data_IF_198837134847
#
_entry.id   IF_198837134847
#
_cell.length_a   1.000
_cell.length_b   1.000
_cell.length_c   1.000
_cell.angle_alpha   90.00
_cell.angle_beta   90.00
_cell.angle_gamma   90.00
#
_symmetry.space_group_name_H-M   'P 1'
#
loop_
_entity.id
_entity.type
_entity.pdbx_description
1 polymer ?
#
# COMPACT_ATOMS: atom_id res chain seq x y z
N UNK A 1 16.51 24.07 19.67
CA UNK A 1 16.21 25.38 20.58
C UNK A 1 15.83 25.55 22.05
N UNK A 2 16.51 25.60 22.80
CA UNK A 2 15.71 26.07 24.51
C UNK A 2 15.16 27.04 24.66
N UNK A 3 14.14 26.99 24.71
CA UNK A 3 13.45 27.85 25.73
C UNK A 3 13.33 28.39 26.86
N UNK A 4 14.37 28.95 27.54
CA UNK A 4 14.13 29.36 28.43
C UNK A 4 13.65 30.02 29.12
N UNK A 5 12.40 30.43 29.67
CA UNK A 5 11.53 30.93 30.55
C UNK A 5 11.90 31.06 31.80
N UNK A 6 12.25 32.73 32.30
CA UNK A 6 12.60 32.86 33.43
C UNK A 6 11.82 33.42 34.17
N UNK A 7 11.20 32.67 35.00
CA UNK A 7 10.31 32.86 36.47
C UNK A 7 11.42 33.45 37.55
N UNK A 8 11.48 35.06 37.80
CA UNK A 8 12.17 35.35 39.10
C UNK A 8 11.34 35.40 40.12
N UNK A 9 11.26 34.34 40.58
CA UNK A 9 10.40 33.95 41.96
C UNK A 9 11.69 34.61 43.21
N UNK A 10 10.83 35.79 43.77
CA UNK A 10 11.63 36.95 44.13
C UNK A 10 11.50 35.97 45.92
N UNK A 11 12.16 35.47 46.99
CA UNK A 11 11.86 35.50 48.36
C UNK A 11 13.27 35.92 48.91
N UNK A 12 12.76 37.01 49.84
CA UNK A 12 13.41 38.17 50.58
C UNK A 12 13.26 37.58 52.19
N UNK A 13 14.50 36.95 52.17
CA UNK A 13 14.53 36.71 53.98
C UNK A 13 15.11 37.99 54.16
N UNK A 14 14.78 38.46 55.29
CA UNK A 14 15.28 39.64 56.10
C UNK A 14 16.11 39.39 57.51
N UNK A 15 16.94 38.88 57.62
CA UNK A 15 17.63 38.68 59.07
C UNK A 15 17.36 39.81 59.81
N UNK A 16 16.94 39.98 60.72
CA UNK A 16 17.00 41.14 62.11
C UNK A 16 17.32 40.84 63.08
N UNK A 17 18.79 40.84 63.46
CA UNK A 17 19.71 40.59 64.77
C UNK A 17 19.60 42.07 65.52
N UNK A 18 19.49 41.93 66.50
CA UNK A 18 18.98 43.04 67.93
C UNK A 18 20.56 42.41 68.05
N UNK A 19 21.00 44.04 68.78
CA UNK A 19 22.17 44.10 69.26
C UNK A 19 22.14 45.19 70.42
N UNK A 20 22.08 45.48 71.67
CA UNK A 20 22.22 46.32 72.33
C UNK A 20 23.48 47.52 72.67
N UNK A 21 23.01 49.13 71.89
CA UNK A 21 24.01 49.57 71.42
C UNK A 21 24.42 49.87 70.70
N UNK A 22 24.12 51.38 69.64
CA UNK A 22 24.31 51.78 68.53
C UNK A 22 23.43 51.26 67.16
N UNK A 23 22.70 51.85 66.63
CA UNK A 23 21.90 51.65 65.10
C UNK A 23 23.07 51.54 63.97
N UNK A 24 23.02 50.31 63.79
CA UNK A 24 23.92 50.47 62.15
C UNK A 24 23.50 48.79 61.12
N UNK A 25 22.89 49.56 60.29
CA UNK A 25 21.67 47.91 59.13
C UNK A 25 22.58 47.93 58.40
N UNK A 26 23.51 46.40 58.39
CA UNK A 26 23.99 45.91 57.57
C UNK A 26 22.64 44.56 56.43
N UNK A 27 23.05 45.20 55.69
CA UNK A 27 21.54 44.48 54.63
C UNK A 27 22.48 43.60 53.73
N UNK A 28 22.66 41.89 53.70
CA UNK A 28 23.43 40.83 52.77
C UNK A 28 22.52 41.01 52.11
N UNK A 29 22.07 40.80 50.36
CA UNK A 29 21.29 40.39 49.70
C UNK A 29 22.16 39.26 48.76
N UNK A 30 21.87 37.87 49.08
CA UNK A 30 22.24 36.81 49.13
C UNK A 30 21.29 36.36 47.79
N UNK A 31 21.37 35.99 46.39
CA UNK A 31 20.40 36.08 45.56
C UNK A 31 20.77 34.38 44.76
N UNK A 32 19.42 33.76 45.68
CA UNK A 32 19.81 32.50 45.43
C UNK A 32 19.11 31.94 44.08
N UNK A 33 19.65 31.76 42.96
CA UNK A 33 19.26 31.70 41.51
C UNK A 33 18.71 30.18 41.20
N UNK A 34 17.61 29.81 41.46
CA UNK A 34 17.18 28.08 41.05
C UNK A 34 16.69 28.09 39.73
N UNK A 35 17.94 27.66 38.89
CA UNK A 35 17.01 27.15 37.57
C UNK A 35 16.93 25.46 37.82
N UNK A 36 15.57 25.80 37.42
CA UNK A 36 14.58 24.75 37.14
C UNK A 36 14.74 24.39 35.44
N UNK A 37 15.82 22.96 35.77
CA UNK A 37 16.26 22.18 34.40
C UNK A 37 15.35 21.57 34.46
N UNK A 38 13.90 21.78 33.35
CA UNK A 38 13.45 20.46 32.66
C UNK A 38 13.96 19.97 32.05
N UNK A 39 14.50 18.65 31.96
CA UNK A 39 14.45 17.96 30.73
C UNK A 39 13.26 17.39 30.44
N UNK A 40 12.76 17.97 29.37
CA UNK A 40 11.62 17.17 28.14
C UNK A 40 11.85 15.92 27.98
N UNK A 41 11.30 14.87 28.28
CA UNK A 41 11.86 13.24 27.64
C UNK A 41 11.97 13.96 26.09
N UNK A 42 12.61 12.32 25.46
CA UNK A 42 12.11 12.79 23.97
C UNK A 42 10.93 12.28 23.61
N UNK A 43 10.26 12.61 22.43
CA UNK A 43 9.16 12.40 21.76
C UNK A 43 8.82 10.60 21.96
N UNK A 44 7.76 10.33 22.00
CA UNK A 44 6.86 9.25 22.52
C UNK A 44 7.37 7.89 21.24
N UNK A 45 8.18 6.96 21.15
CA UNK A 45 8.94 6.25 19.89
C UNK A 45 10.47 6.78 19.45
N UNK A 46 10.70 7.89 20.15
CA UNK A 46 11.77 8.21 19.70
C UNK A 46 13.02 7.18 19.55
N UNK A 47 13.88 6.47 18.61
CA UNK A 47 14.50 5.70 17.58
C UNK A 47 14.19 4.13 18.48
N UNK A 48 12.73 4.40 18.58
CA UNK A 48 12.15 2.98 18.46
C UNK A 48 11.75 2.54 17.05
N UNK A 49 11.36 1.06 17.01
CA UNK A 49 10.84 1.12 15.73
C UNK A 49 9.44 1.12 15.49
N UNK A 50 8.63 1.74 14.46
CA UNK A 50 7.74 2.58 13.82
C UNK A 50 6.45 1.87 14.52
N UNK A 51 5.44 3.02 14.80
CA UNK A 51 4.41 2.42 15.79
C UNK A 51 4.38 2.47 17.37
N UNK A 52 5.89 2.15 17.58
CA UNK A 52 6.14 2.22 19.09
C UNK A 52 5.83 3.65 19.83
N UNK A 53 5.26 4.70 19.20
CA UNK A 53 5.34 6.16 19.64
C UNK A 53 3.24 5.53 20.17
N UNK A 54 2.60 4.67 20.17
CA UNK A 54 1.23 4.45 20.27
C UNK A 54 0.75 3.03 20.43
N UNK A 55 -0.50 2.93 20.73
CA UNK A 55 -0.82 1.20 20.94
C UNK A 55 -1.90 0.87 19.39
N UNK A 56 -1.61 0.04 18.54
CA UNK A 56 -2.21 0.36 17.45
C UNK A 56 -3.55 0.17 17.58
N UNK A 57 -4.54 0.39 16.36
CA UNK A 57 -5.61 0.28 16.12
C UNK A 57 -5.84 -1.42 15.84
N UNK A 58 -6.70 -2.09 16.40
CA UNK A 58 -7.38 -3.42 15.86
C UNK A 58 -7.75 -3.30 14.22
N UNK A 59 -7.65 -4.59 13.31
CA UNK A 59 -8.77 -4.58 12.28
C UNK A 59 -9.71 -5.40 12.30
N UNK A 60 -10.78 -5.37 11.35
CA UNK A 60 -11.53 -5.92 11.01
C UNK A 60 -10.92 -7.77 11.05
N UNK A 61 -11.60 -8.45 11.31
CA UNK A 61 -11.37 -10.04 10.98
C UNK A 61 -12.61 -10.85 10.77
N UNK A 62 -12.29 -11.64 9.69
CA UNK A 62 -13.44 -12.85 9.47
C UNK A 62 -12.70 -13.78 9.03
N UNK A 63 -13.73 -14.79 9.21
CA UNK A 63 -12.93 -16.86 8.59
C UNK A 63 -12.96 -16.60 7.36
N UNK A 64 -13.59 -16.04 6.80
CA UNK A 64 -13.88 -16.51 5.17
C UNK A 64 -13.55 -15.12 4.75
N UNK A 65 -13.73 -15.40 2.94
CA UNK A 65 -14.15 -14.20 1.98
C UNK A 65 -15.19 -14.38 1.80
N UNK A 66 -15.81 -12.98 2.29
CA UNK A 66 -17.09 -12.55 1.88
C UNK A 66 -17.71 -12.52 0.18
N UNK A 67 -19.31 -12.91 -0.15
CA UNK A 67 -19.66 -11.97 -1.52
C UNK A 67 -18.61 -10.72 -2.04
N UNK A 68 -18.50 -11.12 -3.30
CA UNK A 68 -18.16 -10.01 -4.02
C UNK A 68 -19.00 -8.76 -3.93
N UNK A 69 -20.03 -8.43 -3.51
CA UNK A 69 -20.99 -7.68 -3.16
C UNK A 69 -20.58 -7.15 -2.25
N UNK A 70 -20.87 -7.86 -0.97
CA UNK A 70 -20.90 -7.47 0.30
C UNK A 70 -19.23 -7.66 0.24
N UNK A 71 -18.04 -7.64 -0.06
CA UNK A 71 -16.75 -7.08 -0.06
C UNK A 71 -16.91 -5.97 -0.88
N UNK A 72 -17.54 -5.70 -1.95
CA UNK A 72 -17.84 -4.36 -2.31
C UNK A 72 -17.51 -3.00 -1.54
N UNK A 73 -19.37 -3.22 -0.99
CA UNK A 73 -19.72 -2.38 0.13
C UNK A 73 -19.26 -2.21 1.47
N UNK A 74 -18.69 -3.39 2.17
CA UNK A 74 -18.07 -3.46 3.15
C UNK A 74 -16.98 -3.00 3.58
N UNK A 75 -16.18 -2.91 2.54
CA UNK A 75 -14.82 -3.09 2.58
C UNK A 75 -13.77 -2.17 1.62
N UNK A 76 -14.12 -2.88 0.15
CA UNK A 76 -13.31 -1.73 -0.91
C UNK A 76 -14.23 -0.08 -1.30
N UNK A 77 -15.04 0.21 -1.54
CA UNK A 77 -15.66 1.25 -1.63
C UNK A 77 -15.72 1.92 -0.35
N UNK A 78 -15.74 1.49 0.83
CA UNK A 78 -15.42 2.33 2.10
C UNK A 78 -14.06 2.01 2.84
N UNK A 79 -13.04 2.15 1.76
CA UNK A 79 -11.51 1.81 2.20
C UNK A 79 -11.27 1.23 3.11
N UNK A 80 -11.64 -0.01 3.98
CA UNK A 80 -11.47 -0.18 5.21
C UNK A 80 -10.74 -1.61 4.88
N UNK A 81 -9.49 -2.04 5.24
CA UNK A 81 -8.75 -3.26 5.79
C UNK A 81 -9.25 -3.96 6.61
N UNK A 82 -9.21 -5.20 6.15
CA UNK A 82 -9.77 -6.72 7.14
C UNK A 82 -8.95 -7.86 6.67
N UNK A 83 -8.61 -8.62 7.83
CA UNK A 83 -7.88 -9.57 7.54
C UNK A 83 -9.04 -11.22 7.41
N UNK A 84 -8.29 -11.82 6.90
CA UNK A 84 -9.52 -13.15 6.13
C UNK A 84 -8.59 -14.29 7.32
N UNK A 85 -8.96 -14.85 8.33
CA UNK A 85 -8.18 -15.86 9.06
C UNK A 85 -8.42 -16.96 8.06
N UNK A 86 -7.20 -17.75 8.07
CA UNK A 86 -7.28 -19.20 7.05
C UNK A 86 -7.80 -19.02 5.91
N UNK A 87 -8.10 -17.79 5.26
CA UNK A 87 -8.77 -18.09 4.08
C UNK A 87 -7.58 -18.62 2.86
N UNK A 88 -6.29 -18.52 3.16
CA UNK A 88 -5.09 -18.91 2.12
C UNK A 88 -5.50 -20.44 2.40
N UNK A 89 -5.71 -21.16 3.33
CA UNK A 89 -5.96 -22.62 3.47
C UNK A 89 -6.30 -23.18 2.72
N UNK A 90 -7.78 -22.93 1.89
CA UNK A 90 -8.64 -23.38 0.98
C UNK A 90 -7.92 -23.61 -0.51
N UNK A 91 -7.09 -22.86 -0.59
CA UNK A 91 -6.52 -22.75 -2.10
C UNK A 91 -5.58 -23.99 -2.47
N UNK A 92 -5.31 -24.73 -3.30
CA UNK A 92 -5.08 -25.67 -3.35
C UNK A 92 -3.26 -26.14 -3.31
N UNK A 93 -2.95 -24.99 -3.76
CA UNK A 93 -1.39 -24.47 -3.90
C UNK A 93 -1.15 -23.89 -2.57
N UNK A 94 -1.71 -24.09 -1.77
CA UNK A 94 -1.02 -23.82 0.09
C UNK A 94 -0.04 -24.95 0.59
N UNK A 95 -0.58 -26.13 0.45
CA UNK A 95 0.29 -27.29 1.11
C UNK A 95 1.82 -27.23 0.28
N UNK A 96 1.55 -27.16 -1.17
CA UNK A 96 2.25 -27.48 -2.36
C UNK A 96 3.71 -26.44 -2.57
N UNK A 97 3.01 -25.42 -1.55
CA UNK A 97 4.16 -24.00 -1.95
C UNK A 97 4.71 -23.75 -1.24
N UNK A 98 4.90 -24.86 0.19
CA UNK A 98 5.64 -24.66 1.58
C UNK A 98 6.63 -25.65 1.19
N UNK A 99 6.15 -26.25 0.51
CA UNK A 99 7.55 -27.20 -0.43
C UNK A 99 8.79 -26.85 -1.42
N UNK A 100 9.98 -26.64 -1.20
CA UNK A 100 10.65 -26.15 -2.35
C UNK A 100 11.45 -27.36 -2.47
N UNK A 101 10.96 -28.50 -2.75
CA UNK A 101 11.00 -29.77 -3.57
C UNK A 101 9.67 -29.60 -4.57
N UNK A 102 8.86 -29.48 -4.12
CA UNK A 102 7.85 -29.11 -5.16
C UNK A 102 7.66 -27.71 -6.25
N UNK A 103 8.37 -26.36 -5.32
CA UNK A 103 8.55 -25.60 -6.46
C UNK A 103 9.81 -25.87 -7.53
N UNK A 104 11.12 -26.82 -7.03
CA UNK A 104 12.19 -27.01 -7.78
C UNK A 104 11.66 -28.21 -9.14
N UNK A 105 11.11 -28.87 -8.66
CA UNK A 105 10.56 -29.80 -9.53
C UNK A 105 9.62 -29.35 -10.25
N UNK A 106 8.55 -28.57 -10.34
CA UNK A 106 7.58 -28.12 -11.06
C UNK A 106 7.56 -27.05 -11.66
N UNK A 107 8.22 -25.64 -10.47
CA UNK A 107 8.99 -24.58 -11.53
C UNK A 107 10.50 -24.30 -11.44
N UNK A 108 11.45 -24.90 -11.41
CA UNK A 108 12.64 -24.69 -11.19
C UNK A 108 13.49 -24.39 -12.29
N UNK A 109 13.09 -24.69 -13.62
CA UNK A 109 13.42 -24.15 -14.49
C UNK A 109 13.36 -22.61 -15.39
N UNK A 110 12.51 -22.18 -14.28
CA UNK A 110 11.65 -21.03 -14.75
C UNK A 110 12.50 -19.33 -14.48
N UNK A 111 12.72 -18.93 -15.35
CA UNK A 111 13.81 -17.82 -15.10
C UNK A 111 12.89 -16.37 -13.88
N UNK A 112 13.79 -16.27 -13.26
CA UNK A 112 13.42 -15.09 -12.42
C UNK A 112 14.05 -14.19 -11.71
N UNK A 113 13.55 -12.95 -11.02
CA UNK A 113 14.69 -12.06 -10.67
C UNK A 113 14.64 -11.73 -8.73
N UNK A 114 15.33 -11.73 -8.72
CA UNK A 114 15.17 -11.55 -6.85
C UNK A 114 16.19 -10.64 -6.49
N UNK A 115 15.56 -9.48 -5.73
CA UNK A 115 16.23 -8.13 -5.17
C UNK A 115 17.28 -8.47 -4.39
N UNK A 116 18.47 -7.87 -4.28
CA UNK A 116 19.58 -7.99 -3.26
C UNK A 116 19.09 -7.12 -1.82
N UNK A 117 19.01 -7.67 -1.45
CA UNK A 117 18.81 -7.75 0.26
C UNK A 117 17.19 -7.94 0.83
N UNK A 118 17.19 -8.32 1.99
CA UNK A 118 15.67 -8.50 2.50
C UNK A 118 15.44 -7.10 3.28
N UNK A 119 16.37 -6.17 3.69
CA UNK A 119 15.68 -4.53 4.07
C UNK A 119 15.62 -3.88 2.78
N UNK A 120 14.30 -3.41 2.30
CA UNK A 120 14.14 -2.68 0.95
C UNK A 120 15.06 -1.14 0.76
N UNK A 121 15.58 -1.60 -0.08
CA UNK A 121 16.45 -0.41 0.06
C UNK A 121 16.51 -0.65 -2.24
N UNK A 122 15.69 0.75 -2.36
CA UNK A 122 15.25 0.59 -3.87
C UNK A 122 16.55 1.27 -4.82
N UNK A 123 17.78 1.16 -3.99
CA UNK A 123 19.03 1.73 -4.89
C UNK A 123 19.55 0.31 -5.04
N UNK A 124 19.59 -1.01 -4.77
CA UNK A 124 19.89 -2.16 -4.80
C UNK A 124 19.84 -2.59 -6.16
N UNK A 125 20.61 -3.59 -6.87
CA UNK A 125 20.13 -4.55 -7.56
C UNK A 125 18.91 -5.70 -7.83
N UNK A 126 19.14 -6.41 -8.65
CA UNK A 126 18.23 -7.68 -8.97
C UNK A 126 19.30 -8.53 -9.35
N UNK A 127 18.83 -9.55 -8.84
CA UNK A 127 20.14 -10.82 -9.24
C UNK A 127 19.01 -12.08 -10.34
N UNK A 128 19.32 -12.26 -11.42
CA UNK A 128 18.38 -12.91 -12.43
C UNK A 128 19.26 -15.09 -12.51
N UNK A 129 18.27 -15.57 -12.01
CA UNK A 129 18.92 -16.76 -11.95
C UNK A 129 17.70 -17.30 -12.21
N UNK A 130 18.14 -18.87 -12.27
CA UNK A 130 16.44 -20.14 -12.33
C UNK A 130 16.08 -19.95 -10.90
N UNK A 131 14.56 -20.03 -10.94
CA UNK A 131 13.75 -20.30 -9.58
C UNK A 131 14.57 -21.88 -8.46
N UNK A 132 14.86 -22.64 -9.96
CA UNK A 132 16.00 -24.03 -9.06
C UNK A 132 17.25 -23.31 -8.09
N UNK A 133 17.95 -22.53 -8.76
CA UNK A 133 19.10 -22.25 -7.68
C UNK A 133 18.65 -20.44 -7.46
N UNK A 134 17.90 -19.91 -7.17
CA UNK A 134 17.06 -19.71 -5.86
C UNK A 134 16.61 -20.08 -5.13
N UNK A 135 15.76 -21.43 -5.03
CA UNK A 135 15.44 -21.89 -4.25
C UNK A 135 16.68 -23.07 -3.15
N UNK A 136 17.82 -23.05 -4.28
CA UNK A 136 18.97 -23.41 -3.35
C UNK A 136 19.95 -22.63 -2.71
N UNK A 137 19.78 -21.06 -2.61
CA UNK A 137 20.35 -20.49 -2.15
C UNK A 137 19.72 -19.50 -0.82
N UNK A 138 18.36 -19.23 -1.48
CA UNK A 138 17.68 -18.59 -0.19
C UNK A 138 17.42 -18.37 1.07
N UNK A 139 17.74 -19.39 1.34
CA UNK A 139 18.09 -19.50 3.09
C UNK A 139 19.04 -19.40 3.68
N UNK A 140 19.89 -18.85 3.08
CA UNK A 140 21.41 -18.51 3.71
C UNK A 140 21.68 -17.49 2.37
N UNK A 141 20.98 -16.61 1.66
CA UNK A 141 21.68 -15.29 1.16
C UNK A 141 20.88 -14.29 1.23
N UNK A 142 21.15 -13.16 1.32
CA UNK A 142 20.70 -11.81 1.80
C UNK A 142 19.92 -11.34 0.51
N UNK A 143 18.67 -12.54 0.10
CA UNK A 143 17.75 -11.55 -1.52
C UNK A 143 16.40 -11.61 -1.10
N UNK A 144 15.34 -11.57 -1.49
CA UNK A 144 14.22 -11.38 -1.99
C UNK A 144 13.64 -11.34 -2.89
N UNK A 145 13.40 -12.73 -3.58
CA UNK A 145 12.18 -12.74 -4.43
C UNK A 145 11.03 -11.69 -4.66
N UNK A 146 10.77 -10.68 -5.68
CA UNK A 146 9.53 -10.44 -5.85
C UNK A 146 9.30 -10.33 -7.28
N UNK A 147 8.27 -11.44 -7.77
CA UNK A 147 8.02 -11.22 -8.90
C UNK A 147 6.40 -11.53 -9.24
N UNK A 148 6.35 -11.02 -10.45
CA UNK A 148 5.34 -11.18 -11.06
C UNK A 148 4.93 -12.54 -11.63
N UNK A 149 3.60 -13.07 -11.24
CA UNK A 149 3.34 -14.62 -11.52
C UNK A 149 2.19 -14.45 -12.34
N UNK A 150 1.96 -13.46 -12.98
CA UNK A 150 0.74 -13.09 -14.27
C UNK A 150 1.42 -14.26 -15.66
N UNK A 151 0.48 -14.52 -16.55
CA UNK A 151 1.10 -15.02 -17.86
C UNK A 151 2.06 -14.78 -18.94
N UNK A 152 3.43 -15.43 -19.07
CA UNK A 152 3.66 -16.78 -19.76
C UNK A 152 3.74 -17.34 -18.38
N UNK A 153 4.34 -16.75 -17.29
CA UNK A 153 4.45 -17.54 -15.99
C UNK A 153 3.92 -18.88 -15.70
N UNK A 154 4.41 -20.10 -15.56
CA UNK A 154 3.93 -21.09 -15.42
C UNK A 154 2.80 -21.26 -13.65
N UNK A 155 3.37 -20.62 -12.70
CA UNK A 155 3.01 -20.18 -11.92
C UNK A 155 1.50 -19.90 -11.34
N UNK A 156 1.27 -19.08 -12.85
CA UNK A 156 -0.42 -18.98 -12.96
C UNK A 156 -1.03 -19.50 -12.79
N UNK A 157 -1.37 -21.02 -13.05
CA UNK A 157 -2.51 -21.98 -12.92
C UNK A 157 -2.71 -22.39 -11.46
N UNK A 158 -1.59 -21.68 -10.40
CA UNK A 158 -1.64 -22.15 -9.48
C UNK A 158 -1.56 -20.63 -8.11
N UNK A 159 -2.17 -19.88 -9.18
CA UNK A 159 -2.34 -18.61 -7.73
C UNK A 159 -3.96 -18.30 -8.15
N UNK A 160 -4.36 -17.98 -7.32
CA UNK A 160 -6.28 -18.87 -7.12
C UNK A 160 -6.81 -16.84 -6.95
N UNK A 161 -7.74 -16.89 -7.41
CA UNK A 161 -8.77 -15.60 -6.94
C UNK A 161 -9.47 -15.97 -6.04
N UNK A 162 -9.79 -15.85 -4.98
CA UNK A 162 -10.91 -15.88 -3.46
C UNK A 162 -12.43 -15.12 -4.50
N UNK A 163 -13.13 -15.88 -3.43
CA UNK A 163 -14.26 -15.77 -4.03
C UNK A 163 -15.32 -13.99 -4.11
N UNK A 164 -14.72 -13.27 -3.18
CA UNK A 164 -14.96 -12.09 -3.25
C UNK A 164 -14.35 -11.37 -4.38
N UNK A 165 -13.60 -11.73 -5.45
CA UNK A 165 -13.06 -11.04 -6.54
C UNK A 165 -14.02 -11.85 -7.62
N UNK A 166 -14.76 -13.18 -7.74
CA UNK A 166 -14.67 -13.85 -8.65
C UNK A 166 -15.81 -13.12 -9.75
N UNK A 167 -17.06 -12.02 -9.53
CA UNK A 167 -17.79 -11.47 -10.48
C UNK A 167 -17.32 -10.15 -9.76
N UNK A 168 -18.60 -8.95 -10.76
CA UNK A 168 -18.97 -7.73 -10.29
C UNK A 168 -18.24 -6.85 -11.11
N UNK A 169 -17.58 -7.40 -11.47
CA UNK A 169 -16.39 -6.31 -12.75
C UNK A 169 -14.69 -6.45 -12.25
N UNK A 170 -14.45 -7.07 -10.47
CA UNK A 170 -13.02 -7.26 -10.41
C UNK A 170 -12.13 -8.16 -11.74
N UNK A 171 -12.47 -9.03 -12.18
CA UNK A 171 -12.04 -10.01 -12.92
C UNK A 171 -11.27 -8.68 -14.65
N UNK A 172 -12.08 -7.97 -14.66
CA UNK A 172 -12.12 -7.15 -15.69
C UNK A 172 -10.47 -6.10 -15.16
N UNK A 173 -10.52 -5.62 -14.24
CA UNK A 173 -9.79 -5.23 -13.60
C UNK A 173 -8.55 -5.26 -12.54
N UNK A 174 -8.25 -6.64 -12.61
CA UNK A 174 -6.93 -6.94 -11.88
C UNK A 174 -5.40 -6.69 -12.70
N UNK A 175 -4.63 -5.91 -12.38
CA UNK A 175 -3.44 -5.65 -12.95
C UNK A 175 -2.34 -6.56 -12.76
N UNK A 176 -2.13 -7.34 -11.47
CA UNK A 176 -1.36 -7.77 -11.28
C UNK A 176 -1.70 -8.97 -10.10
N UNK A 177 -0.42 -10.01 -10.26
CA UNK A 177 -0.05 -10.85 -9.15
C UNK A 177 1.44 -10.79 -8.74
N UNK A 178 1.49 -10.49 -7.74
CA UNK A 178 3.14 -11.09 -7.19
C UNK A 178 3.63 -11.84 -6.37
N UNK A 179 4.30 -12.63 -5.85
CA UNK A 179 4.99 -13.55 -5.48
C UNK A 179 6.40 -13.00 -4.47
N UNK A 180 5.89 -13.23 -3.39
CA UNK A 180 6.80 -12.29 -2.76
C UNK A 180 7.61 -13.90 -1.44
N UNK A 181 8.62 -13.74 -1.63
CA UNK A 181 9.41 -14.76 -1.13
C UNK A 181 10.81 -15.07 -0.96
N UNK A 182 10.88 -15.06 0.80
CA UNK A 182 12.32 -14.72 1.55
C UNK A 182 12.69 -16.03 2.60
N UNK A 183 13.95 -15.77 3.39
CA UNK A 183 14.27 -16.56 4.27
C UNK A 183 13.67 -16.22 5.62
N UNK A 184 12.85 -15.54 5.64
CA UNK A 184 12.49 -14.20 6.85
C UNK A 184 13.40 -13.17 6.80
N UNK A 185 12.79 -12.11 7.80
CA UNK A 185 13.33 -10.92 8.19
C UNK A 185 13.25 -10.07 7.26
N UNK A 186 12.38 -9.70 6.26
CA UNK A 186 11.83 -9.19 5.63
C UNK A 186 11.74 -7.90 5.90
N UNK A 187 12.12 -6.47 5.55
CA UNK A 187 11.32 -5.38 5.76
C UNK A 187 11.04 -4.48 4.40
N UNK A 188 9.96 -3.80 4.61
CA UNK A 188 9.79 -2.72 3.37
C UNK A 188 9.97 -1.45 3.97
N UNK A 189 9.68 -0.53 3.28
CA UNK A 189 9.68 0.86 3.69
C UNK A 189 8.64 1.29 4.00
N UNK A 190 8.38 2.78 4.68
CA UNK A 190 6.95 2.77 4.96
C UNK A 190 6.35 3.55 3.63
N UNK A 191 5.44 3.84 2.35
CA UNK A 191 4.88 3.57 1.18
C UNK A 191 3.59 3.29 1.41
N UNK A 192 2.77 3.55 0.06
CA UNK A 192 1.54 3.15 -0.47
C UNK A 192 1.53 2.46 -1.43
N UNK A 193 0.57 2.00 -2.00
CA UNK A 193 0.06 1.27 -3.40
C UNK A 193 -0.96 2.07 -3.96
N UNK A 194 -0.99 2.52 -5.43
CA UNK A 194 -1.20 2.63 -6.28
C UNK A 194 -2.64 1.70 -6.90
N UNK A 195 -2.80 0.79 -6.29
CA UNK A 195 -3.69 -0.52 -6.77
C UNK A 195 -4.14 -0.76 -5.49
N UNK A 196 -6.02 -1.73 -5.08
CA UNK A 196 -6.20 -2.31 -4.69
C UNK A 196 -5.75 -3.65 -4.25
N UNK A 197 -5.44 -4.31 -3.45
CA UNK A 197 -4.25 -5.53 -2.92
C UNK A 197 -4.78 -6.35 -2.03
N UNK A 198 -5.02 -8.11 -2.62
CA UNK A 198 -5.54 -9.05 -1.47
C UNK A 198 -3.54 -9.22 -1.25
N UNK A 199 -3.01 -9.64 0.19
CA UNK A 199 -1.89 -10.20 0.57
C UNK A 199 -2.08 -11.79 1.10
N UNK A 200 -1.91 -13.00 0.55
CA UNK A 200 -2.08 -14.32 0.88
C UNK A 200 -1.25 -14.53 1.37
N UNK A 201 -0.91 -15.19 2.87
CA UNK A 201 0.28 -15.39 3.52
C UNK A 201 0.46 -17.11 3.57
N UNK A 202 1.27 -17.69 2.57
CA UNK A 202 1.36 -19.01 2.43
C UNK A 202 2.25 -19.45 3.37
N UNK A 203 3.62 -19.10 4.15
CA UNK A 203 4.50 -19.61 5.12
C UNK A 203 5.05 -18.43 5.60
N UNK A 204 5.39 -18.66 6.87
CA UNK A 204 5.94 -17.64 7.53
C UNK A 204 4.67 -16.58 8.42
N UNK A 205 4.67 -15.98 8.96
CA UNK A 205 4.27 -14.71 9.50
C UNK A 205 4.58 -13.18 9.07
N UNK A 206 3.47 -12.03 9.15
CA UNK A 206 3.80 -10.47 8.85
C UNK A 206 3.09 -9.96 9.58
N UNK A 207 3.31 -8.56 10.22
CA UNK A 207 2.96 -7.53 10.45
C UNK A 207 2.94 -6.37 9.58
N UNK A 208 1.88 -5.95 9.42
CA UNK A 208 1.97 -4.52 9.05
C UNK A 208 1.46 -3.33 9.75
N UNK A 209 2.59 -2.36 9.95
CA UNK A 209 2.05 -0.66 10.29
C UNK A 209 0.77 -0.15 9.39
N UNK A 210 -0.20 -0.11 9.57
CA UNK A 210 -0.90 0.54 8.45
C UNK A 210 -1.41 2.17 9.16
N UNK A 211 -1.69 3.40 8.04
CA UNK A 211 -1.86 4.08 8.50
C UNK A 211 -3.44 4.56 7.20
N UNK A 212 -4.46 5.19 7.42
CA UNK A 212 -5.58 5.60 6.80
C UNK A 212 -4.77 6.66 5.68
N UNK A 213 -5.09 6.72 4.44
CA UNK A 213 -4.99 7.27 3.43
C UNK A 213 -5.63 8.89 3.82
N UNK A 214 -6.15 8.89 4.57
CA UNK A 214 -7.15 10.64 4.81
C UNK A 214 -5.89 11.31 5.85
N UNK A 215 -4.79 10.55 6.53
CA UNK A 215 -3.34 11.27 7.29
C UNK A 215 -2.56 11.70 6.32
N UNK A 216 -2.65 11.27 4.67
CA UNK A 216 -2.00 11.55 3.62
C UNK A 216 -0.81 13.16 4.35
N UNK A 217 -1.07 14.04 4.88
CA UNK A 217 -0.66 15.28 5.36
C UNK A 217 0.54 14.85 6.03
N UNK A 218 0.23 13.95 7.18
CA UNK A 218 1.22 13.48 8.08
C UNK A 218 2.03 12.37 7.71
N UNK A 219 1.91 11.73 6.96
CA UNK A 219 3.12 10.76 6.63
C UNK A 219 4.29 11.15 5.82
N UNK A 220 5.41 10.80 6.48
CA UNK A 220 6.74 11.39 5.50
C UNK A 220 6.70 10.96 4.10
N UNK A 221 6.44 10.84 3.13
CA UNK A 221 6.55 10.38 1.87
C UNK A 221 7.02 11.58 1.30
N UNK A 222 8.98 11.16 1.64
CA UNK A 222 10.02 12.44 1.02
C UNK A 222 10.80 12.44 0.11
N UNK A 223 10.22 10.76 -0.30
CA UNK A 223 10.87 10.57 -1.48
C UNK A 223 10.13 10.10 -2.64
N UNK A 224 10.13 10.91 -3.51
CA UNK A 224 8.89 11.07 -4.42
C UNK A 224 9.55 10.59 -5.26
N UNK A 225 10.95 10.37 -5.74
CA UNK A 225 10.99 9.05 -7.03
C UNK A 225 10.95 7.97 -6.46
N UNK A 226 10.35 7.32 -6.61
CA UNK A 226 9.48 5.75 -6.09
C UNK A 226 8.23 6.25 -4.76
N UNK A 227 8.14 6.89 -4.19
CA UNK A 227 6.80 7.35 -3.82
C UNK A 227 6.72 6.65 -2.54
N UNK A 228 8.13 7.28 -1.36
CA UNK A 228 7.84 6.13 -0.06
C UNK A 228 8.38 6.96 0.99
N UNK A 229 8.84 6.71 1.70
CA UNK A 229 9.04 7.53 3.00
C UNK A 229 11.00 7.32 3.40
N UNK A 230 11.82 8.21 3.28
CA UNK A 230 12.98 8.09 3.95
C UNK A 230 13.50 7.93 5.57
N UNK A 231 12.22 7.39 6.37
CA UNK A 231 12.16 6.98 7.65
C UNK A 231 12.81 5.72 7.56
N UNK A 232 13.78 5.64 8.51
CA UNK A 232 14.16 4.05 9.19
C UNK A 232 13.46 3.67 10.28
N UNK A 233 12.36 3.09 9.35
CA UNK A 233 11.10 1.99 10.45
C UNK A 233 11.67 1.48 11.27
N UNK A 234 12.99 1.17 11.72
CA UNK A 234 13.56 0.43 12.87
C UNK A 234 13.41 1.46 13.92
N UNK A 235 14.06 2.14 13.86
CA UNK A 235 14.67 3.25 14.56
C UNK A 235 13.81 4.90 13.89
N UNK A 236 12.98 5.49 14.13
CA UNK A 236 12.52 6.39 14.06
C UNK A 236 13.19 7.52 14.85
N UNK A 237 13.90 8.56 14.58
CA UNK A 237 13.81 9.67 14.83
C UNK A 237 12.99 10.46 14.67
N UNK A 238 12.22 10.68 15.88
CA UNK A 238 10.95 11.20 16.26
C UNK A 238 10.98 13.11 15.72
N UNK A 239 12.23 13.46 16.29
CA UNK A 239 12.78 14.73 15.79
C UNK A 239 12.96 15.21 14.53
N UNK A 240 13.13 14.21 13.87
CA UNK A 240 13.31 14.41 12.24
C UNK A 240 11.76 14.10 11.72
N UNK A 241 11.12 13.44 11.96
CA UNK A 241 9.81 13.13 11.62
C UNK A 241 8.50 13.16 12.98
N UNK A 242 8.30 14.35 13.23
CA UNK A 242 7.53 14.80 14.54
C UNK A 242 5.72 14.57 13.91
N UNK A 243 5.49 14.38 13.04
CA UNK A 243 4.28 14.08 12.52
C UNK A 243 3.66 12.57 13.00
N UNK A 244 4.45 11.43 12.48
CA UNK A 244 4.40 10.40 13.02
C UNK A 244 4.28 10.17 14.44
N UNK A 245 4.52 10.74 15.43
CA UNK A 245 4.15 10.97 17.07
C UNK A 245 2.58 10.83 17.04
N UNK A 246 1.67 11.96 16.08
CA UNK A 246 0.66 12.03 16.34
C UNK A 246 -0.64 11.09 15.16
N UNK A 247 -0.15 10.11 14.47
CA UNK A 247 -0.76 9.32 13.90
C UNK A 247 -1.33 7.95 14.87
N UNK A 248 -2.49 8.21 14.41
CA UNK A 248 -3.47 6.82 14.58
C UNK A 248 -2.97 5.57 13.46
N UNK A 249 -2.35 4.53 13.76
CA UNK A 249 -2.26 3.44 13.21
C UNK A 249 -3.18 2.58 13.39
N UNK A 250 -2.91 1.11 12.36
CA UNK A 250 -3.44 -0.11 12.79
C UNK A 250 -2.42 -1.39 12.88
N UNK A 251 -2.72 -2.28 13.22
CA UNK A 251 -2.01 -3.26 13.05
C UNK A 251 -2.50 -4.17 12.53
N UNK A 252 -1.93 -4.72 11.14
CA UNK A 252 -2.17 -5.90 10.24
C UNK A 252 -1.24 -7.06 10.48
N UNK A 253 -1.54 -7.90 11.42
CA UNK A 253 -0.48 -9.33 12.08
C UNK A 253 -1.59 -10.37 10.99
N UNK A 254 -0.38 -10.96 10.35
CA UNK A 254 -1.01 -12.31 9.74
C UNK A 254 -0.27 -13.65 10.04
N UNK A 255 -0.91 -14.68 10.02
CA UNK A 255 0.01 -15.92 10.19
C UNK A 255 -0.39 -16.81 9.09
N UNK A 256 0.83 -17.91 8.90
CA UNK A 256 0.27 -18.62 7.35
C UNK A 256 -0.89 -18.85 7.62
N UNK A 257 -1.84 -19.01 6.06
CA UNK A 257 -3.12 -19.38 5.66
C UNK A 257 -3.92 -18.15 6.22
N UNK A 258 -3.69 -16.95 6.46
CA UNK A 258 -4.11 -15.46 6.69
C UNK A 258 -4.29 -14.58 5.37
N UNK A 259 -5.19 -13.77 5.04
CA UNK A 259 -5.35 -13.20 3.46
C UNK A 259 -5.87 -11.64 4.16
N UNK A 260 -4.79 -10.63 3.79
CA UNK A 260 -5.38 -9.31 4.31
C UNK A 260 -5.70 -8.64 2.79
N UNK A 261 -6.55 -7.88 2.85
CA UNK A 261 -7.20 -6.36 2.23
C UNK A 261 -6.51 -5.35 2.55
N UNK A 262 -5.32 -4.75 1.58
CA UNK A 262 -5.00 -3.74 1.79
C UNK A 262 -5.72 -2.52 0.99
N UNK A 263 -6.30 -1.90 1.26
CA UNK A 263 -7.50 -1.11 0.72
C UNK A 263 -6.08 -0.09 -0.48
N UNK A 264 -6.41 0.48 -1.26
CA UNK A 264 -5.63 1.95 -2.28
C UNK A 264 -5.57 3.29 -1.19
N UNK A 265 -4.39 3.07 -1.96
CA UNK A 265 -3.36 3.98 -1.32
C UNK A 265 -2.94 4.47 0.19
N UNK A 266 -3.64 2.76 0.86
CA UNK A 266 -3.40 2.75 2.32
C UNK A 266 -1.41 2.92 2.57
N UNK A 267 -1.38 3.34 3.57
CA UNK A 267 0.52 3.72 3.90
C UNK A 267 0.46 2.36 4.84
N UNK A 268 1.56 2.15 4.56
CA UNK A 268 2.04 0.85 5.15
C UNK A 268 3.37 0.13 5.40
N UNK A 269 3.74 -0.06 6.25
CA UNK A 269 4.98 -1.21 6.32
C UNK A 269 5.13 -2.31 6.62
N UNK A 270 5.96 -3.15 5.80
CA UNK A 270 5.74 -4.85 6.42
C UNK A 270 6.91 -5.22 6.80
N UNK A 271 6.73 -6.26 7.96
CA UNK A 271 7.93 -7.00 8.58
C UNK A 271 7.41 -8.15 9.13
N UNK A 272 8.63 -9.03 8.56
CA UNK A 272 7.92 -10.48 8.02
C UNK A 272 9.12 -11.21 9.13
N UNK A 273 8.23 -12.46 9.77
CA UNK A 273 9.12 -13.39 10.26
C UNK A 273 10.53 -13.38 10.45
N UNK A 274 11.21 -13.99 11.22
CA UNK A 274 12.93 -14.57 11.03
C UNK A 274 13.01 -16.12 10.16
N UNK A 275 11.85 -16.35 9.97
CA UNK A 275 11.54 -18.02 9.14
C UNK A 275 11.19 -17.38 7.91
N UNK A 276 11.11 -18.65 6.94
CA UNK A 276 10.85 -18.66 5.54
C UNK A 276 8.95 -17.85 5.53
N UNK A 277 9.41 -17.04 4.73
CA UNK A 277 8.43 -16.23 4.40
C UNK A 277 8.12 -16.15 3.08
N UNK A 278 6.31 -16.73 2.77
CA UNK A 278 6.23 -16.79 1.12
C UNK A 278 4.73 -16.37 0.93
N UNK A 279 4.43 -15.15 0.25
CA UNK A 279 3.19 -14.60 0.25
C UNK A 279 2.39 -14.21 -1.82
N UNK A 280 1.50 -14.40 -1.81
CA UNK A 280 0.93 -13.59 -2.78
C UNK A 280 0.08 -12.57 -2.72
N UNK A 281 0.29 -11.51 -3.68
CA UNK A 281 -0.55 -10.75 -3.51
C UNK A 281 -1.37 -10.44 -5.18
N UNK A 282 -2.26 -10.02 -4.91
CA UNK A 282 -3.68 -9.86 -6.08
C UNK A 282 -3.77 -8.36 -6.01
N UNK A 283 -3.16 -7.59 -7.05
CA UNK A 283 -3.63 -6.06 -7.01
C UNK A 283 -4.61 -6.19 -8.07
N UNK A 284 -5.56 -5.14 -8.24
CA UNK A 284 -6.38 -4.51 -9.16
C UNK A 284 -6.51 -2.86 -8.80
N UNK A 285 -7.00 -2.71 -10.32
CA UNK A 285 -7.80 -1.35 -10.35
C UNK A 285 -8.75 -1.02 -9.59
N UNK A 286 -8.22 0.52 -9.10
CA UNK A 286 -9.37 1.42 -8.60
C UNK A 286 -10.84 1.21 -9.02
N UNK A 287 -12.18 0.50 -8.63
CA UNK A 287 -13.39 0.87 -9.00
C UNK A 287 -14.26 1.70 -8.35
N UNK A 288 -14.74 2.69 -9.15
CA UNK A 288 -15.81 3.76 -9.00
C UNK A 288 -16.87 3.22 -8.51
N UNK A 289 -17.56 2.17 -8.70
CA UNK A 289 -18.44 1.15 -8.22
C UNK A 289 -18.85 0.22 -8.79
N UNK A 290 -19.16 -0.84 -8.59
CA UNK A 290 -19.60 -2.33 -8.86
C UNK A 290 -20.54 -2.52 -10.24
N UNK A 291 -19.74 -2.33 -11.84
CA UNK A 291 -20.12 -2.48 -12.55
C UNK A 291 -21.17 -3.34 -13.32
N UNK A 292 -21.03 -4.63 -12.71
CA UNK A 292 -21.55 -5.78 -13.18
C UNK A 292 -22.62 -6.42 -11.85
N UNK A 293 -22.96 -5.46 -11.29
CA UNK A 293 -23.15 -6.19 -9.47
C UNK A 293 -24.94 -6.38 -9.58
N UNK A 294 -25.81 -6.32 -10.28
CA UNK A 294 -26.92 -7.26 -11.17
C UNK A 294 -26.57 -8.46 -11.71
N UNK A 295 -25.57 -8.78 -12.32
CA UNK A 295 -25.32 -10.07 -12.83
C UNK A 295 -24.48 -11.05 -11.92
N UNK A 296 -24.03 -10.10 -11.21
CA UNK A 296 -23.22 -11.21 -10.24
C UNK A 296 -23.97 -10.83 -9.26
N UNK A 297 -24.92 -10.26 -8.56
CA UNK A 297 -26.28 -10.36 -7.43
C UNK A 297 -27.27 -12.11 -8.01
N UNK A 298 -27.59 -12.16 -9.49
CA UNK A 298 -27.82 -13.58 -9.58
C UNK A 298 -27.39 -14.97 -9.66
N UNK A 299 -25.65 -14.97 -9.69
CA UNK A 299 -24.59 -16.23 -9.43
C UNK A 299 -23.93 -16.31 -8.79
N UNK A 300 -23.80 -14.84 -7.55
CA UNK A 300 -23.03 -14.90 -6.27
C UNK A 300 -23.54 -16.43 -5.32
N UNK A 301 -24.43 -16.85 -5.17
CA UNK A 301 -24.43 -18.19 -4.96
C UNK A 301 -23.96 -19.49 -5.08
N UNK A 302 -23.77 -19.81 -6.71
CA UNK A 302 -23.42 -20.90 -7.43
C UNK A 302 -21.72 -20.56 -7.49
N UNK A 303 -21.02 -19.40 -6.45
CA UNK A 303 -19.62 -18.90 -7.03
C UNK A 303 -19.17 -19.99 -6.31
N UNK A 304 -17.78 -20.77 -6.53
CA UNK A 304 -16.87 -21.13 -6.16
C UNK A 304 -16.01 -20.62 -5.06
N UNK A 305 -15.71 -20.96 -4.02
CA UNK A 305 -15.38 -20.57 -2.70
C UNK A 305 -13.57 -19.81 -3.47
N UNK A 306 -13.32 -20.07 -4.78
CA UNK A 306 -12.07 -19.63 -5.31
C UNK A 306 -11.65 -20.31 -6.50
N UNK A 307 -11.60 -19.12 -7.36
CA UNK A 307 -10.90 -19.95 -9.09
C UNK A 307 -9.36 -19.19 -9.67
N UNK A 308 -9.05 -20.36 -10.40
CA UNK A 308 -7.27 -20.33 -10.93
C UNK A 308 -7.74 -18.89 -11.80
N UNK A 309 -6.49 -18.24 -11.53
CA UNK A 309 -5.95 -16.77 -11.82
C UNK A 309 -5.93 -17.04 -13.79
N UNK A 310 -5.46 -18.15 -13.98
CA UNK A 310 -5.15 -18.41 -15.73
C UNK A 310 -6.37 -18.53 -16.36
N UNK A 311 -7.32 -18.25 -15.62
CA UNK A 311 -9.11 -18.62 -16.42
C UNK A 311 -9.64 -16.83 -16.70
N UNK A 312 -8.86 -16.10 -16.30
CA UNK A 312 -8.88 -14.46 -15.96
C UNK A 312 -8.11 -14.00 -16.93
N UNK A 313 -8.60 -12.78 -17.80
CA UNK A 313 -7.58 -11.85 -18.60
C UNK A 313 -7.12 -11.14 -17.76
N UNK A 314 -5.61 -10.68 -17.78
CA UNK A 314 -5.39 -9.57 -16.94
C UNK A 314 -5.85 -8.21 -17.77
N UNK A 315 -6.03 -7.16 -17.18
CA UNK A 315 -6.31 -6.10 -17.22
C UNK A 315 -5.39 -5.20 -18.30
N UNK A 316 -5.95 -4.64 -19.39
CA UNK A 316 -4.96 -3.60 -20.50
C UNK A 316 -4.45 -2.51 -19.67
N UNK A 317 -3.36 -2.28 -19.82
CA UNK A 317 -2.58 -1.16 -18.20
C UNK A 317 -3.52 -0.12 -18.58
N UNK A 318 -4.16 0.38 -19.86
CA UNK A 318 -4.53 1.34 -19.59
C UNK A 318 -6.00 1.77 -18.96
N UNK A 319 -6.22 0.48 -17.92
CA UNK A 319 -7.37 0.43 -17.59
C UNK A 319 -7.08 1.23 -16.06
N UNK A 320 -5.90 1.57 -15.83
CA UNK A 320 -4.95 1.84 -14.57
C UNK A 320 -5.39 3.27 -14.30
N UNK A 321 -5.75 4.25 -15.63
CA UNK A 321 -6.46 5.22 -15.77
C UNK A 321 -7.05 5.51 -16.02
N UNK A 322 -8.70 4.52 -16.47
CA UNK A 322 -10.02 4.64 -16.39
C UNK A 322 -10.49 5.52 -14.82
N UNK A 323 -10.08 5.06 -14.02
CA UNK A 323 -10.72 5.70 -12.40
C UNK A 323 -10.46 7.58 -12.59
N UNK A 324 -9.80 7.97 -13.10
CA UNK A 324 -9.39 9.59 -13.36
C UNK A 324 -10.95 10.21 -14.33
N UNK A 325 -11.00 9.60 -14.92
CA UNK A 325 -12.29 9.92 -15.69
C UNK A 325 -13.82 10.01 -15.02
N UNK A 326 -13.62 9.02 -13.67
CA UNK A 326 -15.00 9.16 -12.67
C UNK A 326 -14.46 10.55 -11.34
N UNK A 327 -13.24 10.71 -11.54
CA UNK A 327 -12.92 11.73 -11.08
C UNK A 327 -13.58 13.28 -11.53
N UNK A 328 -14.38 13.67 -12.43
CA UNK A 328 -14.78 14.20 -13.30
C UNK A 328 -16.55 14.56 -12.94
N UNK A 329 -16.96 12.74 -12.61
CA UNK A 329 -18.05 12.94 -11.74
C UNK A 329 -18.76 13.86 -10.94
N UNK A 330 -20.21 14.29 -10.67
CA UNK A 330 -20.55 14.23 -9.98
C UNK A 330 -21.21 13.32 -8.92
N UNK A 331 -20.92 13.26 -7.65
CA UNK A 331 -20.75 11.99 -6.49
C UNK A 331 -22.40 11.19 -6.83
N UNK A 332 -23.50 13.02 -6.75
CA UNK A 332 -24.75 12.29 -6.74
C UNK A 332 -25.71 12.01 -7.98
N UNK A 333 -25.45 12.60 -9.10
CA UNK A 333 -26.01 12.06 -10.25
C UNK A 333 -24.96 10.47 -10.53
N UNK A 334 -23.96 10.36 -10.25
CA UNK A 334 -23.14 9.42 -11.12
C UNK A 334 -23.08 9.83 -12.46
N UNK A 335 -23.53 11.17 -12.78
CA UNK A 335 -23.04 11.44 -14.44
C UNK A 335 -22.03 12.60 -14.42
N UNK A 336 -21.82 13.06 -15.76
CA UNK A 336 -21.13 14.29 -15.84
C UNK A 336 -21.71 15.11 -17.06
N UNK A 337 -21.98 16.23 -18.02
CA UNK A 337 -22.27 16.99 -18.67
C UNK A 337 -21.11 17.08 -19.43
N UNK A 338 -21.39 17.15 -20.70
CA UNK A 338 -19.71 16.88 -21.62
C UNK A 338 -18.75 18.56 -21.40
N UNK A 339 -19.53 19.52 -20.66
CA UNK A 339 -18.79 20.79 -20.61
C UNK A 339 -18.23 20.65 -19.24
N UNK A 340 -18.74 19.55 -18.42
CA UNK A 340 -17.75 20.04 -16.90
C UNK A 340 -16.74 18.52 -17.06
N UNK A 341 -17.05 17.75 -18.06
CA UNK A 341 -16.12 16.74 -18.09
C UNK A 341 -15.13 17.33 -18.56
N UNK A 342 -14.98 18.35 -19.99
CA UNK A 342 -13.61 18.85 -20.32
C UNK A 342 -13.31 19.85 -19.42
N UNK A 343 -14.05 21.05 -18.85
CA UNK A 343 -13.35 21.37 -17.94
C UNK A 343 -12.43 20.79 -16.87
N UNK A 344 -12.74 19.62 -16.18
CA UNK A 344 -12.39 18.90 -15.10
C UNK A 344 -11.31 17.92 -15.56
N UNK A 345 -11.31 17.48 -16.39
CA UNK A 345 -10.40 16.30 -16.98
C UNK A 345 -9.32 17.10 -17.23
N UNK A 346 -9.55 18.18 -17.91
CA UNK A 346 -8.17 18.99 -18.15
C UNK A 346 -7.35 19.58 -17.01
N UNK A 347 -7.70 19.87 -15.86
CA UNK A 347 -7.32 20.49 -14.75
C UNK A 347 -6.97 18.74 -13.95
N UNK A 348 -7.60 17.68 -14.24
CA UNK A 348 -6.94 16.89 -13.20
C UNK A 348 -5.75 16.40 -14.40
N UNK A 349 -5.66 16.30 -15.73
CA UNK A 349 -4.61 15.96 -16.14
C UNK A 349 -3.44 16.67 -16.17
N UNK A 350 -3.50 17.56 -16.09
CA UNK A 350 -2.42 19.18 -15.99
C UNK A 350 -1.27 18.82 -14.80
N UNK A 351 -2.38 18.19 -13.81
CA UNK A 351 -1.56 17.86 -12.46
C UNK A 351 -1.00 16.56 -12.46
N UNK A 352 -1.99 15.39 -13.45
CA UNK A 352 -1.11 13.97 -12.63
C UNK A 352 -0.52 13.50 -13.79
N UNK A 353 -0.61 13.98 -15.23
CA UNK A 353 0.06 12.98 -16.62
C UNK A 353 0.38 14.15 -17.46
N UNK A 354 1.61 14.37 -18.30
CA UNK A 354 1.82 14.42 -19.44
C UNK A 354 1.33 13.90 -20.71
N UNK A 355 -0.08 14.70 -20.45
CA UNK A 355 -0.88 14.19 -21.59
C UNK A 355 0.05 14.12 -23.31
N UNK A 356 -0.63 13.36 -24.30
CA UNK A 356 -0.27 13.20 -25.55
C UNK A 356 -0.77 14.57 -25.47
N UNK A 357 0.23 15.54 -26.87
CA UNK A 357 0.43 17.09 -27.17
C UNK A 357 -0.80 16.78 -28.02
N UNK A 358 -2.02 17.50 -27.54
CA UNK A 358 -3.54 17.98 -28.25
C UNK A 358 -4.33 16.92 -27.65
N UNK A 359 -4.61 16.30 -26.77
CA UNK A 359 -5.63 15.61 -26.58
C UNK A 359 -7.17 16.65 -26.75
N UNK A 360 -7.99 15.94 -27.34
CA UNK A 360 -9.88 16.26 -28.04
C UNK A 360 -10.53 15.60 -26.70
N UNK A 361 -10.67 16.18 -25.47
CA UNK A 361 -11.53 15.45 -24.15
C UNK A 361 -12.74 15.66 -24.75
N UNK A 362 -13.36 16.15 -25.55
CA UNK A 362 -14.42 16.24 -26.17
C UNK A 362 -14.94 15.20 -27.17
N UNK A 363 -13.65 15.06 -28.42
CA UNK A 363 -13.95 13.87 -28.95
C UNK A 363 -14.14 12.35 -27.58
N UNK A 364 -13.13 12.47 -26.94
CA UNK A 364 -13.11 10.93 -25.94
C UNK A 364 -15.03 10.89 -25.19
N UNK A 365 -15.57 12.51 -24.74
CA UNK A 365 -16.55 12.36 -24.22
C UNK A 365 -17.48 11.71 -25.57
N UNK A 366 -17.38 12.41 -26.87
CA UNK A 366 -18.29 11.71 -27.82
C UNK A 366 -18.03 10.31 -28.05
N UNK A 367 -17.46 9.75 -27.88
CA UNK A 367 -17.10 8.39 -28.48
C UNK A 367 -16.98 7.40 -26.78
N UNK A 368 -18.02 7.96 -25.83
CA UNK A 368 -18.22 7.29 -24.87
C UNK A 368 -19.44 7.57 -24.25
N UNK A 369 -20.20 8.74 -24.65
CA UNK A 369 -21.16 9.00 -24.91
C UNK A 369 -22.19 8.41 -25.98
N UNK A 370 -22.49 6.87 -25.50
CA UNK A 370 -22.92 6.01 -26.31
C UNK A 370 -24.52 6.24 -27.09
N UNK A 371 -25.48 7.16 -25.87
CA UNK A 371 -26.54 7.42 -26.08
C UNK A 371 -27.16 8.77 -26.53
N UNK A 372 -25.69 9.55 -26.96
CA UNK A 372 -26.22 11.00 -27.25
C UNK A 372 -26.74 12.20 -26.53
N UNK A 373 -27.22 11.64 -25.48
CA UNK A 373 -28.09 12.74 -24.49
C UNK A 373 -27.37 14.07 -23.46
N UNK A 374 -26.03 13.61 -24.16
CA UNK A 374 -25.05 14.36 -23.88
C UNK A 374 -24.60 14.88 -22.07
N UNK A 375 -24.51 13.39 -21.42
CA UNK A 375 -23.96 13.32 -19.92
C UNK A 375 -23.68 11.90 -19.81
N UNK A 376 -22.62 11.60 -19.77
CA UNK A 376 -22.23 10.53 -19.47
C UNK A 376 -22.48 9.81 -17.52
N UNK A 377 -22.82 8.72 -18.19
CA UNK A 377 -23.07 8.04 -16.99
C UNK A 377 -22.10 7.01 -16.65
N UNK A 378 -21.84 6.43 -15.32
CA UNK A 378 -20.69 5.40 -14.71
C UNK A 378 -21.28 4.14 -15.73
N UNK A 379 -21.96 3.92 -16.46
CA UNK A 379 -22.44 2.72 -17.03
C UNK A 379 -21.58 2.74 -18.23
N UNK A 380 -21.79 3.93 -19.09
CA UNK A 380 -20.88 4.03 -20.25
C UNK A 380 -19.35 3.97 -20.41
N UNK A 381 -19.08 4.69 -19.12
CA UNK A 381 -17.45 5.13 -19.07
C UNK A 381 -17.21 3.44 -18.80
N UNK A 382 -17.67 2.11 -18.37
CA UNK A 382 -17.43 1.12 -17.75
C UNK A 382 -17.62 0.05 -19.38
N UNK A 383 -18.32 0.58 -19.99
CA UNK A 383 -18.79 -0.18 -21.39
C UNK A 383 -17.82 0.17 -21.99
N UNK A 384 -16.99 1.49 -22.14
CA UNK A 384 -16.02 2.13 -22.99
C UNK A 384 -14.69 0.86 -23.04
N UNK A 385 -14.48 0.17 -24.11
CA UNK A 385 -13.20 -0.70 -24.71
C UNK A 385 -11.76 0.14 -24.19
N UNK A 386 -11.05 -0.80 -23.60
CA UNK A 386 -10.04 -0.27 -22.97
C UNK A 386 -9.03 0.48 -24.01
N UNK A 387 -8.53 0.20 -25.18
CA UNK A 387 -8.18 0.34 -26.87
C UNK A 387 -8.56 1.80 -26.72
N UNK A 388 -10.06 2.44 -26.82
CA UNK A 388 -10.34 3.64 -26.95
C UNK A 388 -10.01 4.30 -26.15
N UNK A 389 -9.13 4.53 -24.91
CA UNK A 389 -9.00 5.38 -23.96
C UNK A 389 -7.06 5.85 -24.29
N UNK A 390 -6.43 4.95 -25.28
CA UNK A 390 -5.11 5.03 -25.50
C UNK A 390 -4.76 6.39 -25.95
N UNK A 391 -5.40 6.96 -27.05
CA UNK A 391 -5.61 8.57 -27.35
C UNK A 391 -5.68 9.56 -26.44
N UNK A 392 -5.87 9.66 -25.10
CA UNK A 392 -6.54 10.64 -24.82
C UNK A 392 -5.84 10.56 -23.55
N UNK A 393 -5.51 9.06 -23.08
CA UNK A 393 -4.67 9.00 -21.74
C UNK A 393 -3.18 8.35 -21.56
N UNK A 394 -2.19 9.36 -21.56
CA UNK A 394 -0.77 9.06 -21.77
C UNK A 394 -0.60 8.28 -20.51
N UNK A 395 -0.57 7.06 -20.44
CA UNK A 395 -0.06 5.96 -19.15
C UNK A 395 1.27 5.30 -19.76
N UNK A 396 2.43 5.77 -19.67
CA UNK A 396 3.67 4.97 -19.20
C UNK A 396 4.22 5.42 -18.38
N UNK A 397 3.85 6.55 -17.13
CA UNK A 397 4.58 7.15 -15.80
C UNK A 397 3.75 5.82 -14.65
N UNK A 398 4.91 5.60 -13.92
CA UNK A 398 4.75 5.00 -12.75
C UNK A 398 4.90 2.95 -13.06
N UNK A 399 4.90 2.43 -14.44
CA UNK A 399 5.22 1.34 -14.69
C UNK A 399 6.96 1.38 -14.08
N UNK A 400 7.45 1.45 -12.65
CA UNK A 400 8.71 1.34 -12.03
C UNK A 400 8.53 0.31 -10.89
N UNK A 401 8.02 -1.28 -11.64
CA UNK A 401 8.39 -2.28 -11.17
C UNK A 401 8.18 -2.93 -13.01
N UNK A 402 8.92 -2.83 -13.31
CA UNK A 402 9.12 -3.49 -15.09
C UNK A 402 8.69 -4.92 -15.30
N UNK A 403 8.17 -5.15 -15.80
CA UNK A 403 8.07 -6.84 -16.56
C UNK A 403 9.57 -6.89 -16.84
N UNK A 404 10.71 -7.69 -17.09
CA UNK A 404 11.74 -7.74 -17.62
C UNK A 404 11.14 -7.92 -19.11
N UNK A 405 12.42 -7.53 -20.04
CA UNK A 405 12.10 -7.29 -21.33
C UNK A 405 11.87 -8.37 -21.97
N UNK A 406 11.28 -7.99 -22.75
CA UNK A 406 10.51 -9.47 -24.15
C UNK A 406 11.92 -9.96 -24.48
N UNK A 407 12.47 -11.29 -23.99
CA UNK A 407 13.24 -12.42 -24.20
C UNK A 407 13.04 -12.95 -25.28
N UNK A 408 13.16 -12.15 -26.79
CA UNK A 408 13.49 -12.82 -28.13
C UNK A 408 14.19 -14.18 -27.65
N UNK A 409 13.11 -15.10 -28.15
CA UNK A 409 13.79 -16.74 -28.01
C UNK A 409 14.47 -17.10 -29.24
N UNK A 410 15.36 -16.63 -29.60
CA UNK A 410 16.22 -17.02 -30.71
C UNK A 410 17.86 -16.17 -29.96
N UNK A 411 18.76 -17.45 -28.83
CA UNK A 411 19.52 -17.78 -29.54
C UNK A 411 19.92 -18.60 -27.96
N UNK A 412 20.43 -20.06 -28.26
CA UNK A 412 21.44 -20.90 -27.68
C UNK A 412 21.50 -22.04 -28.05
N UNK A 413 21.94 -22.47 -28.89
CA UNK A 413 21.63 -24.03 -28.96
C UNK A 413 23.18 -24.71 -28.28
#
# INVERSE_FOLDING_TARGET
MVFCVHYLVNYMFVFLCRNMSSFVIHVTVAVLNFVLVVMGGDPPGHMQPIGAHAPPLPLAELDTFPGPIEFFDNYVKPSRPVVFRGAAKQFPSFDNWKNDDYLKKTYGKWRIQAEEGKKENRSLGVQDMSYRKFLSVYAKSDIYLVQDVLPPNPMTKEVFLPKCLLCGGYTDVISTAVMWFSSGGTKSVLHNDQFENINCLYDGSKELYMVDKKFADLVPIDVMDGGYSSVDVEKVDMYKYPTLGDLEWHLGKMEAGDCLYIPLNWYHHVNSSQTRNLAINIWWNRMYDLPKREECAKQEADLPSYDALINYKIADPIEQSRPILFDTFNERAKSVSREDFVSRIENSVDEMMQPPENVDFGKLFDLMDTNNDGDLTVKEVYDTPAKMLYPFVGIGAFVDSGPPEEFDQRDEL
#
